data_IF_267783876862
#
_entry.id   IF_267783876862
#
_cell.length_a   1.000
_cell.length_b   1.000
_cell.length_c   1.000
_cell.angle_alpha   90.00
_cell.angle_beta   90.00
_cell.angle_gamma   90.00
#
_symmetry.space_group_name_H-M   'P 1'
#
loop_
_entity.id
_entity.type
_entity.pdbx_description
1 polymer ?
#
# COMPACT_ATOMS: atom_id res chain seq x y z
N UNK A 1 -17.67 -0.91 -10.88
CA UNK A 1 -17.95 -2.74 -10.67
C UNK A 1 -17.31 -2.42 -9.59
N UNK A 2 -17.82 -3.22 -8.52
CA UNK A 2 -17.04 -3.98 -7.18
C UNK A 2 -16.59 -5.88 -7.71
N UNK A 3 -15.48 -6.06 -7.40
CA UNK A 3 -14.93 -7.30 -7.53
C UNK A 3 -14.65 -7.80 -5.88
N UNK A 4 -14.54 -9.02 -5.88
CA UNK A 4 -14.54 -9.81 -4.37
C UNK A 4 -13.06 -10.66 -4.67
N UNK A 5 -11.76 -10.51 -5.07
CA UNK A 5 -10.76 -11.43 -5.36
C UNK A 5 -10.66 -12.06 -3.96
N UNK A 6 -10.33 -13.88 -3.93
CA UNK A 6 -10.13 -14.62 -2.71
C UNK A 6 -8.78 -14.46 -3.16
N UNK A 7 -7.97 -14.98 -2.36
CA UNK A 7 -6.21 -14.90 -2.28
C UNK A 7 -5.90 -16.01 -1.57
N UNK A 8 -4.99 -17.25 -1.47
CA UNK A 8 -4.17 -18.09 -0.84
C UNK A 8 -3.05 -17.23 -0.18
N UNK A 9 -3.04 -16.88 1.27
CA UNK A 9 -2.04 -16.81 1.85
C UNK A 9 -0.83 -17.90 1.42
N UNK A 10 -0.76 -19.13 2.10
CA UNK A 10 0.38 -19.80 2.13
C UNK A 10 0.29 -20.70 0.09
N UNK A 11 -0.83 -20.81 -0.49
CA UNK A 11 -1.32 -20.92 -1.75
C UNK A 11 -0.94 -20.27 -2.60
N UNK A 12 -1.18 -20.61 -4.19
CA UNK A 12 -0.90 -19.82 -5.09
C UNK A 12 -2.76 -19.75 -5.65
N UNK A 13 -3.67 -19.66 -4.64
CA UNK A 13 -4.53 -19.46 -5.11
C UNK A 13 -5.21 -18.19 -5.22
N UNK A 14 -5.64 -17.81 -6.21
CA UNK A 14 -6.31 -16.37 -6.89
C UNK A 14 -7.17 -16.05 -7.77
N UNK A 15 -7.99 -16.42 -7.29
CA UNK A 15 -9.65 -15.66 -8.24
C UNK A 15 -10.58 -15.23 -7.73
N UNK A 16 -11.37 -14.46 -8.70
CA UNK A 16 -12.54 -13.63 -8.76
C UNK A 16 -13.86 -14.08 -8.32
N UNK A 17 -13.67 -14.12 -6.83
CA UNK A 17 -15.18 -14.57 -6.22
C UNK A 17 -16.22 -13.94 -6.72
N UNK A 18 -16.63 -13.06 -6.93
CA UNK A 18 -17.67 -12.10 -6.84
C UNK A 18 -17.54 -11.20 -7.69
N UNK A 19 -18.30 -10.46 -8.65
CA UNK A 19 -18.43 -9.00 -9.11
C UNK A 19 -19.99 -8.64 -9.30
N UNK A 20 -19.57 -7.72 -9.06
CA UNK A 20 -21.20 -6.56 -8.71
C UNK A 20 -20.87 -5.39 -10.13
N UNK A 21 -22.06 -5.45 -10.95
CA UNK A 21 -21.75 -4.08 -11.72
C UNK A 21 -22.55 -3.08 -10.91
N UNK A 22 -21.60 -2.18 -10.70
CA UNK A 22 -22.20 -0.80 -9.07
C UNK A 22 -21.39 0.10 -10.35
N UNK A 23 -21.96 1.62 -10.26
CA UNK A 23 -21.72 2.82 -10.51
C UNK A 23 -20.82 2.70 -9.07
N UNK A 24 -21.39 3.01 -8.22
CA UNK A 24 -20.28 3.23 -7.03
C UNK A 24 -21.26 2.17 -5.84
N UNK A 25 -20.45 2.08 -4.61
CA UNK A 25 -21.30 1.31 -3.33
C UNK A 25 -21.05 2.09 -2.14
N UNK A 26 -21.64 1.79 -1.07
CA UNK A 26 -21.75 2.98 0.04
C UNK A 26 -21.42 1.53 0.93
N UNK A 27 -20.49 1.80 2.38
CA UNK A 27 -20.33 1.06 3.17
C UNK A 27 -21.78 -0.09 3.75
N UNK A 28 -22.45 0.26 3.73
CA UNK A 28 -24.09 -0.27 4.33
C UNK A 28 -24.46 -1.62 3.44
N UNK A 29 -23.81 -1.33 2.00
CA UNK A 29 -24.32 -2.57 0.94
C UNK A 29 -22.77 -3.71 0.81
N UNK A 30 -22.05 -2.59 1.05
CA UNK A 30 -20.59 -3.81 0.76
C UNK A 30 -20.89 -4.74 2.36
N UNK A 31 -21.07 -4.19 3.25
CA UNK A 31 -21.46 -5.26 4.68
C UNK A 31 -21.44 -6.38 4.79
N UNK A 32 -22.77 -6.46 3.98
CA UNK A 32 -23.48 -7.83 3.73
C UNK A 32 -23.26 -8.69 2.88
N UNK A 33 -22.66 -7.97 2.00
CA UNK A 33 -22.18 -8.74 0.54
C UNK A 33 -20.42 -9.50 1.23
N UNK A 34 -19.71 -8.65 2.02
CA UNK A 34 -18.82 -8.84 2.52
C UNK A 34 -18.70 -10.36 3.36
N UNK A 35 -20.06 -10.20 4.07
CA UNK A 35 -20.12 -11.44 5.42
C UNK A 35 -20.54 -12.42 4.59
N UNK A 36 -21.12 -12.21 3.29
CA UNK A 36 -22.13 -13.12 2.87
C UNK A 36 -21.05 -13.97 2.03
N UNK A 37 -19.95 -13.34 1.24
CA UNK A 37 -18.57 -14.34 0.45
C UNK A 37 -17.84 -14.96 1.94
N UNK A 38 -17.62 -14.26 2.79
CA UNK A 38 -16.76 -14.60 4.43
C UNK A 38 -17.66 -16.39 4.65
N UNK A 39 -19.25 -15.87 4.46
CA UNK A 39 -19.74 -17.70 5.18
C UNK A 39 -20.04 -18.15 4.15
N UNK A 40 -19.38 -18.11 2.68
CA UNK A 40 -19.97 -19.21 1.48
C UNK A 40 -18.15 -19.49 2.09
N UNK A 41 -17.10 -19.30 1.45
CA UNK A 41 -15.42 -19.23 1.58
C UNK A 41 -15.55 -20.24 2.88
N UNK A 42 -16.39 -20.14 4.05
CA UNK A 42 -15.74 -20.76 5.16
C UNK A 42 -16.60 -22.35 5.68
N UNK A 43 -17.61 -21.72 5.73
CA UNK A 43 -18.85 -22.94 5.76
C UNK A 43 -19.43 -23.66 5.08
N UNK A 44 -18.64 -23.24 3.43
CA UNK A 44 -19.12 -24.36 2.08
C UNK A 44 -17.47 -25.04 1.37
N UNK A 45 -16.79 -23.95 1.44
CA UNK A 45 -15.61 -24.46 0.49
C UNK A 45 -14.33 -24.91 1.88
N UNK A 46 -14.67 -24.68 3.37
CA UNK A 46 -13.50 -24.82 4.42
C UNK A 46 -12.52 -23.74 4.22
N UNK A 47 -12.38 -22.53 3.70
CA UNK A 47 -11.22 -21.82 3.49
C UNK A 47 -11.29 -20.71 4.67
N UNK A 48 -10.21 -20.38 5.55
CA UNK A 48 -10.28 -19.85 6.49
C UNK A 48 -10.34 -18.52 5.99
N UNK A 49 -10.76 -17.07 6.11
CA UNK A 49 -10.81 -15.97 5.73
C UNK A 49 -10.09 -14.90 7.03
N UNK A 50 -8.67 -14.88 6.72
CA UNK A 50 -7.93 -14.20 7.70
C UNK A 50 -7.64 -12.57 7.36
N UNK A 51 -7.59 -11.79 6.93
CA UNK A 51 -7.83 -10.93 6.21
C UNK A 51 -9.08 -10.67 4.90
N UNK A 52 -8.74 -8.99 5.15
CA UNK A 52 -9.74 -8.19 4.08
C UNK A 52 -9.26 -6.53 3.48
N UNK A 53 -8.43 -6.98 2.76
CA UNK A 53 -7.62 -5.50 2.30
C UNK A 53 -8.27 -5.11 1.02
N UNK A 54 -8.24 -3.92 1.24
CA UNK A 54 -9.07 -2.77 0.66
C UNK A 54 -8.26 -1.51 0.56
N UNK A 55 -8.80 -0.69 -0.58
CA UNK A 55 -8.31 0.68 -1.30
C UNK A 55 -8.42 1.61 0.10
N UNK A 56 -7.85 2.68 -0.07
CA UNK A 56 -8.71 4.16 0.67
C UNK A 56 -10.05 4.42 0.45
N UNK A 57 -10.34 3.81 -0.45
CA UNK A 57 -11.78 4.45 -0.89
C UNK A 57 -13.04 4.95 0.71
N UNK A 58 -13.61 6.06 0.45
CA UNK A 58 -14.76 6.45 1.61
C UNK A 58 -15.32 5.12 2.25
N UNK A 59 -16.22 4.68 0.61
CA UNK A 59 -17.12 3.49 1.14
C UNK A 59 -16.29 2.29 1.98
N UNK A 60 -15.14 2.02 1.76
CA UNK A 60 -14.39 0.60 2.45
C UNK A 60 -13.67 1.21 3.55
N UNK A 61 -13.68 2.55 3.89
CA UNK A 61 -13.15 2.95 5.59
C UNK A 61 -14.42 2.93 6.22
N UNK A 62 -15.26 3.86 5.98
CA UNK A 62 -16.58 3.10 6.75
C UNK A 62 -17.36 2.27 6.57
N UNK A 63 -16.92 0.81 5.84
CA UNK A 63 -17.21 -0.20 6.05
C UNK A 63 -16.26 -1.20 7.12
N UNK A 64 -14.51 -0.42 7.37
CA UNK A 64 -14.09 -0.95 8.91
C UNK A 64 -14.63 -0.21 9.66
N UNK A 65 -15.32 0.62 9.68
CA UNK A 65 -15.68 1.30 10.74
C UNK A 65 -17.21 0.82 11.39
N UNK A 66 -17.79 0.44 10.36
CA UNK A 66 -19.12 -0.31 10.94
C UNK A 66 -18.88 -1.74 11.46
N UNK A 67 -17.22 -2.38 11.57
CA UNK A 67 -17.19 -3.30 12.46
C UNK A 67 -16.86 -2.69 14.14
N UNK A 68 -16.89 -1.34 14.38
CA UNK A 68 -16.84 -0.99 15.90
C UNK A 68 -17.43 -1.52 16.97
N UNK A 69 -17.42 -1.72 17.54
CA UNK A 69 -18.09 -2.18 19.09
C UNK A 69 -18.29 -1.40 19.74
N UNK A 70 -17.29 0.02 19.83
CA UNK A 70 -17.22 1.09 20.82
C UNK A 70 -17.25 2.26 20.23
N UNK A 71 -17.69 2.93 20.59
CA UNK A 71 -17.39 4.44 20.34
C UNK A 71 -16.06 5.08 20.32
N UNK A 72 -14.96 4.31 20.06
CA UNK A 72 -14.04 5.21 20.28
C UNK A 72 -13.43 6.15 18.76
N UNK A 73 -12.74 6.87 18.87
CA UNK A 73 -12.40 7.24 18.09
C UNK A 73 -11.20 6.73 17.14
N UNK A 74 -10.46 5.37 17.61
CA UNK A 74 -9.46 4.84 17.31
C UNK A 74 -9.87 3.80 15.96
N UNK A 75 -8.77 3.78 14.77
CA UNK A 75 -9.72 3.11 13.91
C UNK A 75 -9.22 1.77 13.96
N UNK A 76 -10.54 0.80 13.29
CA UNK A 76 -10.84 -0.46 13.74
C UNK A 76 -9.85 -1.37 12.78
N UNK A 77 -8.89 -2.49 13.01
CA UNK A 77 -8.32 -3.19 12.57
C UNK A 77 -8.29 -4.54 12.50
N UNK A 78 -9.67 -4.59 13.29
CA UNK A 78 -10.31 -6.52 13.24
C UNK A 78 -11.41 -6.48 14.01
N UNK A 79 -12.08 -7.39 13.37
CA UNK A 79 -13.47 -7.92 13.67
C UNK A 79 -13.31 -9.48 14.03
N UNK A 80 -14.51 -9.89 14.90
CA UNK A 80 -14.86 -11.13 15.54
C UNK A 80 -15.25 -11.81 13.90
N UNK A 81 -14.89 -12.89 13.58
CA UNK A 81 -15.54 -14.09 12.52
C UNK A 81 -16.97 -14.30 13.40
N UNK A 82 -17.75 -13.91 13.04
CA UNK A 82 -19.36 -14.99 13.29
C UNK A 82 -19.19 -16.35 12.50
N UNK A 83 -18.60 -16.66 12.09
CA UNK A 83 -18.40 -17.97 11.13
C UNK A 83 -16.80 -19.11 12.24
N UNK A 84 -16.26 -18.12 12.99
CA UNK A 84 -15.46 -19.04 13.91
C UNK A 84 -14.82 -17.98 14.69
N UNK A 85 -15.76 -18.16 16.28
CA UNK A 85 -15.33 -17.13 17.18
C UNK A 85 -14.04 -17.45 17.57
N UNK A 86 -13.28 -18.03 17.30
CA UNK A 86 -11.72 -18.41 17.59
C UNK A 86 -10.98 -17.85 16.56
N UNK A 87 -11.48 -17.06 15.66
CA UNK A 87 -10.31 -16.37 14.65
C UNK A 87 -10.87 -15.13 14.52
N UNK A 88 -10.62 -13.71 14.78
CA UNK A 88 -10.45 -12.82 14.48
C UNK A 88 -10.05 -12.55 12.73
N UNK A 89 -10.45 -12.03 12.02
CA UNK A 89 -10.59 -11.16 10.62
C UNK A 89 -9.88 -10.21 11.15
N UNK A 90 -8.96 -9.76 10.21
CA UNK A 90 -8.08 -8.38 9.77
C UNK A 90 -8.72 -7.63 9.07
N UNK A 91 -8.23 -6.08 8.96
CA UNK A 91 -8.04 -5.37 7.98
C UNK A 91 -6.87 -4.41 8.32
N UNK A 92 -6.62 -4.58 6.78
CA UNK A 92 -5.43 -3.95 5.99
C UNK A 92 -5.74 -3.02 5.16
N UNK A 93 -5.71 -1.75 4.87
CA UNK A 93 -5.60 -0.92 3.96
C UNK A 93 -4.21 -1.30 2.97
N UNK A 94 -4.26 -0.60 2.04
CA UNK A 94 -3.81 -1.62 0.55
C UNK A 94 -2.30 -0.62 0.52
N UNK A 95 -1.63 -0.98 1.34
CA UNK A 95 0.03 -0.52 1.81
C UNK A 95 0.88 0.37 0.93
N UNK A 96 0.47 -0.10 -0.81
CA UNK A 96 0.96 0.84 -1.81
C UNK A 96 0.31 2.24 -1.85
N UNK A 97 -0.96 2.37 -2.16
CA UNK A 97 -2.15 3.14 -1.98
C UNK A 97 -1.68 4.08 -0.60
N UNK A 98 -1.59 4.09 0.90
CA UNK A 98 -0.30 4.59 1.37
C UNK A 98 0.46 5.73 1.48
N UNK A 99 1.23 4.95 0.59
CA UNK A 99 2.40 5.66 0.35
C UNK A 99 2.09 6.81 -0.93
N UNK A 100 1.19 6.02 -1.70
CA UNK A 100 0.79 7.28 -2.85
C UNK A 100 0.57 8.70 -1.89
N UNK A 101 -0.72 7.91 -0.66
CA UNK A 101 -1.19 9.02 -0.09
C UNK A 101 0.19 10.23 1.24
N UNK A 102 0.92 9.31 1.28
CA UNK A 102 1.64 10.19 1.70
C UNK A 102 3.00 11.43 0.93
N UNK A 103 2.96 10.89 -0.65
CA UNK A 103 3.23 11.72 -1.59
C UNK A 103 2.12 13.15 -1.83
N UNK A 104 1.00 12.46 -1.57
CA UNK A 104 -0.04 13.25 -1.87
C UNK A 104 -0.15 14.49 -0.89
N UNK A 105 0.51 13.90 0.17
CA UNK A 105 0.12 15.36 1.09
C UNK A 105 1.61 15.50 1.60
N UNK A 106 2.42 15.18 1.08
CA UNK A 106 4.04 15.84 1.38
C UNK A 106 4.13 17.08 -0.22
N UNK A 107 3.70 16.64 -1.52
CA UNK A 107 3.55 17.92 -2.94
C UNK A 107 2.08 18.82 -2.54
N UNK A 108 1.43 18.29 -1.80
CA UNK A 108 0.60 18.95 -1.90
C UNK A 108 0.30 20.75 -1.97
N UNK A 109 1.77 20.86 -1.23
CA UNK A 109 1.88 22.73 -1.57
C UNK A 109 2.75 22.97 -2.69
N UNK A 110 2.59 22.36 -3.83
CA UNK A 110 2.69 22.24 -5.00
C UNK A 110 1.57 21.88 -6.02
N UNK A 111 0.37 21.33 -5.54
CA UNK A 111 -0.37 20.87 -6.01
C UNK A 111 -1.31 22.18 -6.35
N UNK A 112 -2.58 22.02 -7.23
CA UNK A 112 -3.51 23.14 -7.63
C UNK A 112 -4.20 23.15 -5.97
N UNK A 113 -4.66 22.58 -5.07
CA UNK A 113 -5.32 22.70 -4.18
C UNK A 113 -4.60 23.35 -3.13
N UNK A 114 -3.27 23.22 -2.98
CA UNK A 114 -2.51 23.72 -1.70
C UNK A 114 -2.90 24.03 -0.29
N UNK A 115 -3.59 22.57 0.15
CA UNK A 115 -4.28 22.42 1.28
C UNK A 115 -3.27 22.16 2.08
N UNK A 116 -2.17 21.63 2.58
CA UNK A 116 -0.75 20.73 3.21
C UNK A 116 0.10 21.82 3.17
N UNK A 117 0.74 22.26 4.56
CA UNK A 117 2.11 22.03 4.91
C UNK A 117 2.73 21.21 5.79
N UNK A 118 3.00 20.22 5.26
CA UNK A 118 4.22 19.57 6.55
C UNK A 118 4.74 20.11 7.52
N UNK A 119 4.98 20.07 8.81
CA UNK A 119 5.94 20.69 9.89
C UNK A 119 5.89 20.13 10.97
N UNK A 120 6.88 19.52 11.40
CA UNK A 120 7.40 18.53 12.44
C UNK A 120 8.76 19.36 13.17
N UNK A 121 8.82 19.24 14.57
CA UNK A 121 9.89 19.73 15.63
C UNK A 121 10.61 20.97 15.05
N UNK A 122 9.56 22.06 14.99
CA UNK A 122 9.89 23.48 14.02
C UNK A 122 10.60 23.29 12.64
N UNK A 123 10.70 22.09 11.94
CA UNK A 123 11.14 22.10 10.47
C UNK A 123 9.99 21.95 9.47
N UNK A 124 10.24 22.33 8.18
CA UNK A 124 8.94 21.84 7.03
C UNK A 124 9.88 20.32 6.24
N UNK A 125 8.48 19.87 6.34
CA UNK A 125 8.60 18.61 5.50
C UNK A 125 8.20 19.19 4.28
N UNK A 126 9.12 18.87 3.28
CA UNK A 126 8.64 19.90 2.44
C UNK A 126 9.39 19.03 0.83
N UNK A 127 8.54 19.10 -0.19
CA UNK A 127 8.32 18.80 -1.37
C UNK A 127 9.78 19.50 -1.99
N UNK A 128 10.02 20.59 -1.60
CA UNK A 128 10.90 21.81 -2.49
C UNK A 128 12.50 21.32 -1.96
N UNK A 129 12.97 20.22 -1.12
CA UNK A 129 13.70 19.74 -1.00
C UNK A 129 13.83 18.62 -1.69
N UNK A 130 12.69 17.81 -2.48
CA UNK A 130 13.25 17.33 -3.13
C UNK A 130 13.24 17.60 -4.98
N UNK A 131 12.96 18.57 -4.88
CA UNK A 131 12.64 19.23 -6.05
C UNK A 131 14.31 20.22 -6.40
N UNK A 132 14.65 20.70 -5.41
CA UNK A 132 15.95 21.15 -5.28
C UNK A 132 17.05 20.21 -5.49
N UNK A 133 16.78 19.36 -4.97
CA UNK A 133 18.08 17.62 -5.09
C UNK A 133 18.20 16.95 -6.56
N UNK A 134 16.53 16.95 -7.30
CA UNK A 134 16.38 16.57 -8.12
C UNK A 134 17.05 17.74 -9.51
N UNK A 135 16.58 19.27 -9.62
CA UNK A 135 17.63 19.99 -10.24
C UNK A 135 18.99 20.07 -10.42
N UNK A 136 20.01 19.71 -8.98
CA UNK A 136 21.03 20.15 -8.85
C UNK A 136 21.84 18.68 -9.39
N UNK A 137 20.58 17.58 -9.28
CA UNK A 137 20.87 16.04 -9.79
C UNK A 137 20.96 16.36 -11.60
N UNK A 138 20.32 17.35 -12.02
CA UNK A 138 19.98 17.37 -13.77
C UNK A 138 21.18 17.95 -14.03
N UNK A 139 21.47 19.60 -13.45
CA UNK A 139 22.76 19.83 -13.71
C UNK A 139 24.13 19.62 -13.84
N UNK A 140 24.14 18.50 -13.02
CA UNK A 140 25.70 17.31 -12.76
C UNK A 140 25.72 16.45 -14.08
N UNK A 141 26.58 16.24 -14.74
CA UNK A 141 27.02 15.67 -15.81
C UNK A 141 27.84 14.21 -15.07
N UNK A 142 28.56 14.39 -14.00
CA UNK A 142 29.41 12.86 -14.00
C UNK A 142 28.98 12.18 -12.98
N UNK A 143 28.25 13.06 -11.48
CA UNK A 143 27.31 12.03 -10.75
C UNK A 143 25.96 12.01 -10.43
N UNK A 144 25.29 11.08 -10.72
CA UNK A 144 24.22 10.95 -9.85
C UNK A 144 24.07 10.19 -8.75
N UNK A 145 23.88 10.97 -7.60
CA UNK A 145 23.34 10.33 -6.24
C UNK A 145 22.24 9.35 -6.56
N UNK A 146 21.19 9.83 -7.09
CA UNK A 146 19.92 9.65 -7.28
C UNK A 146 19.45 9.13 -8.99
N UNK A 147 20.50 8.08 -8.90
CA UNK A 147 19.69 7.41 -10.79
C UNK A 147 18.65 7.05 -11.24
N UNK A 148 17.60 7.13 -10.09
CA UNK A 148 16.22 6.45 -10.38
C UNK A 148 15.36 7.48 -10.11
N UNK A 149 15.69 8.70 -9.67
CA UNK A 149 15.15 10.16 -10.21
C UNK A 149 14.91 10.65 -11.58
N UNK A 150 14.12 11.00 -11.92
CA UNK A 150 13.74 11.17 -12.93
C UNK A 150 12.45 12.35 -12.55
N UNK A 151 12.18 13.23 -14.14
CA UNK A 151 10.88 14.61 -14.15
C UNK A 151 9.76 13.95 -13.92
N UNK A 152 9.64 12.63 -14.19
CA UNK A 152 7.59 12.60 -13.72
C UNK A 152 8.43 11.97 -12.17
N UNK A 153 9.08 11.68 -11.23
CA UNK A 153 9.22 11.79 -10.00
C UNK A 153 8.82 13.03 -9.43
N UNK A 154 9.19 14.47 -9.93
CA UNK A 154 9.06 15.63 -9.51
C UNK A 154 8.05 16.47 -10.47
N UNK A 155 7.61 16.13 -11.55
CA UNK A 155 6.45 16.75 -12.55
C UNK A 155 5.42 16.17 -11.81
N UNK A 156 4.91 16.13 -10.74
CA UNK A 156 3.11 15.31 -10.74
C UNK A 156 2.23 15.69 -11.66
N UNK A 157 1.87 14.57 -12.32
CA UNK A 157 0.33 14.50 -13.08
C UNK A 157 -0.48 13.68 -12.63
N UNK A 158 -1.59 13.70 -12.79
CA UNK A 158 -2.89 12.63 -12.44
C UNK A 158 -2.54 11.41 -12.83
N UNK A 159 -1.39 11.17 -14.10
CA UNK A 159 -0.98 9.56 -14.23
C UNK A 159 0.04 9.13 -13.26
N UNK A 160 0.76 10.07 -13.02
CA UNK A 160 2.09 9.77 -11.97
C UNK A 160 1.89 9.30 -10.72
N UNK A 161 0.67 10.21 -10.40
CA UNK A 161 0.18 9.69 -8.67
C UNK A 161 -0.17 8.39 -8.56
N UNK A 162 -0.33 8.19 -9.47
CA UNK A 162 -1.47 6.48 -9.50
C UNK A 162 -0.25 5.28 -9.80
N UNK A 163 1.27 5.78 -9.49
CA UNK A 163 2.31 5.43 -9.63
C UNK A 163 3.29 4.99 -8.75
N UNK A 164 2.76 3.43 -7.86
CA UNK A 164 3.63 3.53 -6.38
C UNK A 164 5.02 2.54 -6.97
N UNK A 165 5.55 2.64 -7.81
CA UNK A 165 6.93 2.62 -8.14
C UNK A 165 7.64 4.24 -8.20
N UNK A 166 7.01 5.30 -8.75
CA UNK A 166 7.79 6.63 -8.55
C UNK A 166 7.50 6.86 -7.05
N UNK A 167 6.71 6.84 -6.12
CA UNK A 167 6.11 6.89 -4.81
C UNK A 167 7.13 6.07 -4.21
N UNK A 168 7.62 4.67 -4.47
CA UNK A 168 8.79 4.23 -3.60
C UNK A 168 10.03 4.67 -4.17
N UNK A 169 10.28 5.02 -5.07
CA UNK A 169 11.47 5.82 -5.53
C UNK A 169 12.05 7.01 -4.89
N UNK A 170 10.63 7.69 -4.86
CA UNK A 170 11.44 9.46 -4.32
C UNK A 170 11.27 8.76 -2.27
N UNK A 171 10.34 7.86 -2.33
CA UNK A 171 10.37 7.35 -0.40
C UNK A 171 12.08 6.59 -0.39
N UNK A 172 12.60 6.56 -0.83
CA UNK A 172 13.96 5.52 -1.23
C UNK A 172 14.97 6.07 -0.31
N UNK A 173 15.27 4.88 0.59
CA UNK A 173 16.64 5.14 1.55
C UNK A 173 17.83 5.75 0.51
N UNK A 174 17.97 6.33 -0.23
CA UNK A 174 18.90 6.69 -1.65
C UNK A 174 18.36 8.06 -1.50
N UNK A 175 17.50 8.61 -2.05
CA UNK A 175 17.27 9.56 -1.37
C UNK A 175 16.96 10.39 -0.01
N UNK A 176 16.80 9.49 0.64
CA UNK A 176 17.25 10.09 2.16
C UNK A 176 18.85 10.30 2.19
N UNK A 177 19.50 9.21 1.58
CA UNK A 177 20.73 9.32 1.82
C UNK A 177 21.61 11.04 1.11
N UNK A 178 21.06 10.79 -0.10
CA UNK A 178 21.51 11.75 -0.73
C UNK A 178 21.60 13.47 -0.41
N UNK A 179 19.90 13.75 -0.06
CA UNK A 179 19.58 14.90 0.77
C UNK A 179 20.61 15.19 2.48
N UNK A 180 20.42 14.19 2.97
CA UNK A 180 21.79 14.30 4.19
C UNK A 180 23.02 14.25 3.66
N UNK A 181 23.50 14.15 2.61
CA UNK A 181 24.82 14.43 2.49
C UNK A 181 25.00 15.89 1.78
N UNK A 182 24.13 16.12 1.13
CA UNK A 182 24.11 18.00 0.49
C UNK A 182 23.55 19.01 1.11
N UNK A 183 22.91 18.54 1.78
CA UNK A 183 22.24 19.71 2.38
C UNK A 183 22.24 19.51 3.80
N UNK A 184 22.29 20.91 4.48
CA UNK A 184 22.23 20.90 5.97
C UNK A 184 20.80 20.40 6.87
N UNK A 185 20.98 20.80 8.02
CA UNK A 185 20.06 20.67 9.06
C UNK A 185 18.87 20.45 8.78
N UNK A 186 18.64 21.60 8.19
CA UNK A 186 16.97 22.21 7.31
C UNK A 186 16.37 20.68 6.52
N UNK A 187 16.88 19.98 6.38
CA UNK A 187 16.27 18.73 5.57
C UNK A 187 15.93 17.57 6.52
N UNK A 188 16.29 18.08 7.66
CA UNK A 188 16.42 16.78 8.94
C UNK A 188 14.80 16.07 8.90
N UNK A 189 13.62 16.86 9.05
CA UNK A 189 12.98 16.00 9.19
C UNK A 189 12.01 16.01 7.76
N UNK A 190 12.68 16.03 6.74
CA UNK A 190 12.30 15.06 5.14
C UNK A 190 12.79 14.01 5.12
N UNK A 191 14.24 14.14 5.83
CA UNK A 191 15.12 12.93 5.49
C UNK A 191 14.51 11.96 6.59
N UNK A 192 14.23 12.20 7.36
CA UNK A 192 13.53 11.20 8.85
C UNK A 192 12.42 10.87 8.15
N UNK A 193 11.32 11.65 7.70
CA UNK A 193 9.81 10.96 7.25
C UNK A 193 10.02 9.96 5.63
N UNK A 194 11.15 10.11 4.85
CA UNK A 194 11.81 9.28 3.92
C UNK A 194 12.20 8.22 4.23
N UNK A 195 13.00 8.05 5.47
CA UNK A 195 13.59 6.71 6.29
C UNK A 195 11.94 6.22 7.15
N UNK A 196 11.17 6.92 7.53
CA UNK A 196 10.23 6.07 8.01
C UNK A 196 9.58 5.47 6.86
N UNK A 197 9.58 5.70 6.09
CA UNK A 197 8.04 5.56 5.13
C UNK A 197 8.99 4.14 4.22
N UNK A 198 10.33 4.33 3.84
CA UNK A 198 10.98 3.48 3.18
C UNK A 198 10.82 2.31 3.95
N UNK A 199 11.38 2.25 5.28
CA UNK A 199 11.58 1.45 6.14
C UNK A 199 10.28 0.43 6.72
N UNK A 200 9.29 1.45 6.59
CA UNK A 200 7.75 0.97 6.57
C UNK A 200 7.16 -0.05 5.66
N UNK A 201 7.72 0.65 4.39
CA UNK A 201 7.07 0.18 2.70
C UNK A 201 8.41 -1.01 2.92
N UNK A 202 9.38 -1.27 2.85
CA UNK A 202 10.40 -2.92 2.89
C UNK A 202 9.76 -4.06 3.95
N UNK A 203 9.33 -3.42 5.33
CA UNK A 203 9.10 -4.16 6.18
C UNK A 203 7.47 -5.10 5.79
N UNK A 204 6.86 -4.22 4.80
CA UNK A 204 5.20 -4.72 4.14
C UNK A 204 5.28 -4.76 3.05
N UNK A 205 6.79 -5.23 2.00
CA UNK A 205 6.10 -5.21 0.75
C UNK A 205 7.94 -6.31 0.39
N UNK A 206 7.64 -7.25 1.44
CA UNK A 206 8.88 -8.89 1.38
C UNK A 206 7.96 -9.61 0.63
N UNK A 207 9.13 -9.65 -1.43
CA UNK A 207 8.59 -10.57 -2.38
C UNK A 207 8.78 -12.02 -2.38
N UNK A 208 10.00 -12.28 -1.58
CA UNK A 208 10.99 -13.54 -1.81
C UNK A 208 11.37 -13.48 -0.47
N UNK A 209 11.47 -15.09 -0.81
CA UNK A 209 12.36 -15.42 1.29
C UNK A 209 14.00 -15.35 0.81
N UNK A 210 14.53 -14.73 -0.58
CA UNK A 210 15.87 -14.31 -0.56
C UNK A 210 15.93 -12.53 -0.66
N UNK A 211 14.81 -11.70 -0.91
CA UNK A 211 15.09 -10.41 -1.22
C UNK A 211 16.06 -10.02 -0.59
N UNK A 212 15.40 -9.52 1.17
CA UNK A 212 16.62 -9.48 1.49
C UNK A 212 17.98 -9.51 1.53
N UNK A 213 18.06 -10.49 1.38
CA UNK A 213 19.83 -10.93 1.08
C UNK A 213 20.05 -10.45 0.04
N UNK A 214 19.80 -10.56 -1.20
CA UNK A 214 19.69 -10.52 -2.49
C UNK A 214 20.38 -8.68 -2.57
N UNK A 215 19.16 -8.17 -1.98
CA UNK A 215 18.96 -6.78 -1.60
C UNK A 215 19.99 -6.19 -0.66
N UNK A 216 20.71 -6.85 0.39
CA UNK A 216 21.35 -6.68 1.51
C UNK A 216 20.20 -5.04 2.19
N UNK A 217 19.33 -5.94 2.68
CA UNK A 217 18.24 -5.03 3.22
C UNK A 217 17.49 -6.05 4.30
N UNK A 218 17.65 -6.06 5.24
CA UNK A 218 16.93 -7.09 6.59
C UNK A 218 15.52 -6.55 6.53
N UNK A 219 15.15 -5.13 6.14
CA UNK A 219 13.52 -5.06 6.36
C UNK A 219 13.18 -5.76 5.18
N UNK A 220 13.37 -6.21 4.12
CA UNK A 220 12.76 -7.24 3.14
C UNK A 220 12.79 -8.27 3.14
N UNK A 221 13.09 -9.03 4.82
CA UNK A 221 13.61 -10.50 4.68
C UNK A 221 11.74 -11.07 5.74
N UNK A 222 11.77 -12.46 5.42
CA UNK A 222 10.32 -12.75 5.48
C UNK A 222 10.19 -12.42 7.19
N UNK A 223 9.09 -12.12 7.89
CA UNK A 223 8.59 -12.74 9.52
C UNK A 223 9.00 -14.01 9.78
N UNK A 224 9.85 -14.45 10.55
CA UNK A 224 10.26 -16.01 10.62
C UNK A 224 10.11 -16.22 12.23
N UNK A 225 9.96 -14.95 13.73
CA UNK A 225 10.14 -14.50 14.72
C UNK A 225 8.94 -13.53 15.09
N UNK A 226 8.38 -14.18 16.16
CA UNK A 226 6.96 -13.42 16.36
C UNK A 226 7.64 -12.10 17.43
N UNK A 227 8.70 -12.55 17.81
CA UNK A 227 9.19 -11.31 18.58
C UNK A 227 10.29 -10.40 17.74
N UNK A 228 10.35 -10.25 16.17
CA UNK A 228 11.03 -9.58 15.52
C UNK A 228 11.06 -8.16 15.41
N UNK A 229 12.41 -7.45 15.65
CA UNK A 229 12.74 -6.53 15.97
C UNK A 229 11.61 -5.52 15.07
N UNK A 230 11.18 -5.71 13.58
CA UNK A 230 11.02 -4.88 12.62
C UNK A 230 9.41 -4.64 13.55
N UNK A 231 8.56 -6.06 14.10
CA UNK A 231 7.50 -6.04 14.62
C UNK A 231 6.99 -4.62 15.28
N UNK A 232 8.27 -4.65 16.39
CA UNK A 232 8.14 -3.70 17.61
C UNK A 232 8.48 -2.33 16.78
N UNK A 233 9.40 -2.31 15.82
CA UNK A 233 9.82 -0.59 15.34
C UNK A 233 8.22 -0.10 14.89
N UNK A 234 7.75 -0.99 13.78
CA UNK A 234 6.24 -0.74 13.25
C UNK A 234 5.44 -0.17 14.17
N UNK A 235 5.28 -0.87 15.63
CA UNK A 235 4.31 -0.07 16.44
C UNK A 235 4.50 0.74 17.21
N UNK A 236 5.69 0.85 17.79
CA UNK A 236 6.12 1.67 19.01
C UNK A 236 6.88 3.16 18.21
N UNK A 237 8.07 2.44 17.17
CA UNK A 237 8.76 4.03 16.46
C UNK A 237 7.71 4.86 15.60
N UNK A 238 7.35 3.60 14.28
CA UNK A 238 6.75 4.23 13.06
C UNK A 238 5.32 4.85 13.38
N UNK A 239 4.47 4.18 14.05
CA UNK A 239 3.00 5.01 14.87
C UNK A 239 3.43 6.26 15.96
N UNK A 240 4.66 5.47 16.76
CA UNK A 240 4.97 6.67 18.08
C UNK A 240 5.53 7.81 16.69
N UNK A 241 6.25 7.64 15.67
CA UNK A 241 6.61 9.18 15.33
C UNK A 241 5.26 10.18 14.93
N UNK A 242 4.38 9.58 14.50
CA UNK A 242 2.86 10.03 14.24
C UNK A 242 2.49 10.61 14.99
N UNK A 243 2.04 10.08 16.58
CA UNK A 243 1.94 10.68 17.75
C UNK A 243 2.41 11.79 18.18
N UNK A 244 4.12 11.62 18.21
CA UNK A 244 5.10 12.68 18.85
C UNK A 244 4.77 13.69 17.80
N UNK A 245 4.82 14.00 16.32
CA UNK A 245 4.64 14.77 15.52
C UNK A 245 3.32 15.23 15.80
N UNK A 246 1.88 14.69 16.31
CA UNK A 246 0.57 15.66 16.68
C UNK A 246 1.12 16.35 17.31
N UNK A 247 1.48 15.77 18.91
CA UNK A 247 1.59 16.55 20.03
C UNK A 247 2.67 17.24 19.51
N UNK A 248 4.06 17.67 18.86
CA UNK A 248 4.63 18.69 18.75
C UNK A 248 3.98 19.91 17.73
N UNK A 249 2.67 19.40 17.07
CA UNK A 249 1.63 19.89 16.66
C UNK A 249 1.06 20.89 17.49
N UNK A 250 0.31 19.94 18.27
CA UNK A 250 -0.87 20.32 19.46
C UNK A 250 0.35 21.72 20.15
N UNK A 251 1.05 20.90 20.67
CA UNK A 251 1.79 22.17 21.83
C UNK A 251 2.59 23.31 21.16
N UNK A 252 2.57 23.52 19.73
CA UNK A 252 3.11 24.79 19.24
C UNK A 252 2.61 25.75 19.15
N UNK A 253 3.05 26.73 20.32
CA UNK A 253 2.88 28.01 21.14
C UNK A 253 2.78 29.49 19.50
N UNK A 254 1.62 28.73 18.70
CA UNK A 254 0.98 29.42 17.60
C UNK A 254 -0.70 29.70 17.74
N UNK A 255 -1.08 30.83 17.73
CA UNK A 255 -2.70 30.51 17.39
C UNK A 255 -3.30 30.02 16.36
N UNK A 256 -2.50 29.11 16.21
CA UNK A 256 -3.06 28.49 14.76
C UNK A 256 -4.67 27.45 14.98
N UNK A 257 -5.76 27.75 14.16
CA UNK A 257 -6.57 27.08 14.13
C UNK A 257 -6.32 25.78 13.83
N UNK A 258 -7.30 24.89 14.11
CA UNK A 258 -7.08 22.86 14.05
C UNK A 258 -7.56 23.13 12.74
N UNK A 259 -7.99 23.86 11.87
CA UNK A 259 -7.66 23.52 9.89
C UNK A 259 -6.34 23.42 9.78
N UNK A 260 -5.24 24.56 10.49
CA UNK A 260 -4.07 25.15 9.90
C UNK A 260 -3.03 23.84 10.79
N UNK A 261 -3.44 23.14 11.90
CA UNK A 261 -2.45 21.97 12.69
C UNK A 261 -2.73 20.81 12.03
N UNK A 262 -4.29 20.52 11.59
CA UNK A 262 -4.24 19.43 10.61
C UNK A 262 -3.89 19.57 8.93
N UNK A 263 -3.93 21.00 8.85
CA UNK A 263 -2.49 21.02 7.21
C UNK A 263 -1.09 20.34 7.40
N UNK A 264 -0.59 20.59 9.20
CA UNK A 264 0.28 20.25 9.50
C UNK A 264 1.19 18.80 9.42
N UNK A 265 0.11 17.84 9.51
CA UNK A 265 0.26 16.79 9.49
C UNK A 265 -0.35 15.49 8.45
N UNK A 266 -0.03 14.76 8.17
CA UNK A 266 -0.43 13.40 6.74
C UNK A 266 -2.55 13.77 7.35
N UNK A 267 -2.81 13.52 6.21
CA UNK A 267 -4.59 13.27 6.16
C UNK A 267 -4.55 12.30 7.48
N UNK A 268 -6.09 12.43 7.74
CA UNK A 268 -6.09 11.39 9.05
C UNK A 268 -6.55 10.07 8.59
N UNK A 269 -7.04 9.85 7.07
CA UNK A 269 -7.23 8.89 6.30
C UNK A 269 -6.00 8.22 6.02
N UNK A 270 -5.11 8.67 5.87
CA UNK A 270 -3.63 8.39 5.50
C UNK A 270 -3.27 7.49 6.70
N UNK A 271 -3.15 8.37 7.87
CA UNK A 271 -2.87 7.89 9.24
C UNK A 271 -3.59 6.72 9.90
N UNK A 272 -5.04 6.88 9.49
CA UNK A 272 -5.44 5.61 10.24
C UNK A 272 -5.31 4.41 9.55
N UNK A 273 -5.23 4.28 8.35
CA UNK A 273 -4.70 3.53 6.94
C UNK A 273 -3.01 2.65 7.44
N UNK A 274 -2.73 3.88 7.84
CA UNK A 274 -1.43 2.79 8.10
C UNK A 274 -1.35 2.47 9.66
N UNK A 275 -2.33 2.91 10.49
CA UNK A 275 -2.48 2.41 12.13
C UNK A 275 -3.27 1.17 12.10
N UNK A 276 -3.76 1.16 10.88
CA UNK A 276 -4.73 -0.16 10.51
C UNK A 276 -4.06 -1.27 10.05
N UNK A 277 -3.28 -1.27 9.25
CA UNK A 277 -2.00 -1.62 8.94
C UNK A 277 -0.93 -2.37 9.21
N UNK A 278 -0.53 -1.62 10.30
CA UNK A 278 0.74 -1.78 11.47
C UNK A 278 -0.23 -2.76 12.02
N UNK A 279 -1.33 -2.31 12.92
CA UNK A 279 -1.69 -3.49 13.71
C UNK A 279 -2.34 -4.77 13.66
N UNK A 280 -2.61 -4.77 12.12
CA UNK A 280 -3.43 -6.05 11.51
C UNK A 280 -2.02 -6.83 11.40
N UNK A 281 -0.94 -6.53 11.12
CA UNK A 281 -0.01 -6.91 10.60
C UNK A 281 0.49 -7.87 11.62
N UNK A 282 0.85 -6.80 12.39
CA UNK A 282 1.75 -7.46 14.07
C UNK A 282 0.68 -8.24 14.68
N UNK A 283 -0.43 -8.11 14.89
CA UNK A 283 -1.11 -9.06 15.31
C UNK A 283 -1.30 -10.35 15.09
N UNK A 284 -1.12 -10.40 13.35
CA UNK A 284 -1.05 -11.99 12.58
C UNK A 284 0.43 -12.44 12.78
N UNK A 285 1.47 -11.88 12.44
CA UNK A 285 2.63 -12.39 12.60
C UNK A 285 2.68 -12.84 14.21
N UNK A 286 2.55 -12.26 15.57
CA UNK A 286 2.56 -12.78 16.66
C UNK A 286 1.51 -13.97 16.72
N UNK A 287 0.13 -13.77 16.10
CA UNK A 287 -0.59 -15.46 16.00
C UNK A 287 0.35 -16.83 15.57
N UNK A 288 1.42 -16.96 15.06
CA UNK A 288 1.95 -18.38 14.35
C UNK A 288 1.32 -18.63 13.21
N UNK A 289 0.47 -18.22 12.34
CA UNK A 289 0.16 -18.78 10.85
C UNK A 289 1.18 -18.55 10.42
N UNK A 290 1.77 -19.20 9.15
CA UNK A 290 2.54 -19.45 8.51
C UNK A 290 2.42 -18.58 7.34
N UNK A 291 3.02 -17.15 7.96
CA UNK A 291 2.92 -15.96 7.04
C UNK A 291 4.08 -16.04 5.96
N UNK A 292 4.65 -17.11 5.33
CA UNK A 292 5.31 -17.58 4.63
C UNK A 292 5.67 -16.79 3.23
N UNK A 293 4.56 -16.29 2.71
CA UNK A 293 4.56 -15.14 1.61
C UNK A 293 3.68 -13.87 1.78
N UNK A 294 3.47 -13.47 2.88
CA UNK A 294 2.37 -12.14 3.12
C UNK A 294 2.99 -11.24 1.86
N UNK A 295 3.71 -10.70 1.56
CA UNK A 295 4.15 -8.97 1.03
C UNK A 295 4.84 -9.39 -0.24
N UNK A 296 4.78 -10.48 -1.10
CA UNK A 296 5.40 -10.40 -2.20
C UNK A 296 4.69 -10.25 -3.52
N UNK A 297 2.97 -10.42 -3.54
CA UNK A 297 2.62 -11.27 -4.59
C UNK A 297 1.08 -10.82 -5.37
N UNK A 298 1.58 -9.33 -4.46
CA UNK A 298 0.22 -8.67 -4.55
C UNK A 298 0.33 -8.49 -6.20
N UNK A 299 0.84 -7.96 -6.78
CA UNK A 299 0.49 -7.15 -8.28
C UNK A 299 0.92 -7.56 -9.91
N UNK A 300 1.21 -9.08 -9.98
CA UNK A 300 1.03 -9.96 -10.83
C UNK A 300 -0.34 -10.50 -11.47
N UNK A 301 -0.59 -9.82 -13.00
CA UNK A 301 -1.63 -9.81 -13.88
C UNK A 301 -3.04 -9.07 -13.65
N UNK A 302 -2.50 -8.01 -14.21
CA UNK A 302 -4.19 -6.99 -14.88
C UNK A 302 -4.11 -6.90 -16.59
N UNK A 303 -4.93 -7.23 -17.35
CA UNK A 303 -4.93 -8.20 -18.68
C UNK A 303 -4.70 -6.50 -19.37
N UNK A 304 -5.17 -6.56 -20.93
CA UNK A 304 -5.26 -5.86 -21.72
C UNK A 304 -6.72 -5.63 -22.09
N UNK A 305 -7.55 -4.86 -21.74
CA UNK A 305 -9.09 -3.75 -22.17
C UNK A 305 -8.83 -2.03 -21.14
N UNK A 306 -8.69 -1.04 -21.73
CA UNK A 306 -8.45 -0.12 -21.11
C UNK A 306 -9.76 0.23 -20.29
N UNK A 307 -10.96 -0.15 -21.33
CA UNK A 307 -11.93 0.48 -20.98
C UNK A 307 -13.19 -0.64 -21.25
N UNK A 308 -13.36 -1.94 -20.77
CA UNK A 308 -14.13 -3.38 -21.39
C UNK A 308 -15.43 -2.51 -20.59
N UNK A 309 -16.37 -3.13 -21.33
CA UNK A 309 -17.92 -3.01 -20.79
C UNK A 309 -18.35 -3.81 -20.00
N UNK A 310 -19.21 -3.89 -19.06
CA UNK A 310 -19.56 -4.54 -17.99
C UNK A 310 -20.00 -6.16 -18.71
N UNK A 311 -20.48 -6.61 -19.64
CA UNK A 311 -20.68 -7.35 -20.48
C UNK A 311 -19.33 -8.15 -20.62
N UNK A 312 -17.88 -7.53 -21.08
CA UNK A 312 -16.53 -8.17 -21.26
C UNK A 312 -16.00 -8.63 -19.96
N UNK A 313 -16.19 -7.75 -18.95
CA UNK A 313 -15.46 -8.26 -17.46
C UNK A 313 -16.44 -9.51 -17.47
N UNK A 314 -17.54 -9.15 -17.17
CA UNK A 314 -18.78 -10.59 -17.23
C UNK A 314 -18.05 -11.81 -17.92
N UNK A 315 -17.76 -12.02 -18.77
CA UNK A 315 -17.37 -13.00 -19.66
C UNK A 315 -16.25 -12.71 -19.27
N UNK A 316 -15.07 -12.08 -19.09
CA UNK A 316 -13.85 -12.18 -18.56
C UNK A 316 -13.61 -13.30 -17.54
N UNK A 317 -14.38 -12.89 -16.19
CA UNK A 317 -14.95 -13.28 -14.70
C UNK A 317 -15.10 -14.65 -15.51
N UNK A 318 -16.32 -14.86 -16.56
CA UNK A 318 -16.73 -16.19 -16.46
C UNK A 318 -15.41 -17.23 -16.94
N UNK A 319 -14.61 -16.02 -17.69
CA UNK A 319 -13.33 -17.13 -18.38
C UNK A 319 -12.18 -17.59 -17.71
N UNK A 320 -12.21 -16.61 -16.51
CA UNK A 320 -10.92 -16.72 -15.80
C UNK A 320 -11.82 -18.35 -14.68
N UNK A 321 -12.99 -17.78 -14.31
CA UNK A 321 -13.43 -19.53 -13.26
C UNK A 321 -13.20 -20.27 -13.99
N UNK A 322 -13.38 -20.27 -15.35
CA UNK A 322 -13.70 -21.90 -16.17
C UNK A 322 -12.60 -22.34 -16.60
N UNK A 323 -11.21 -21.41 -16.96
CA UNK A 323 -10.29 -21.53 -17.65
C UNK A 323 -8.79 -21.88 -17.39
N UNK A 324 -8.61 -21.08 -16.11
CA UNK A 324 -7.95 -20.74 -15.23
C UNK A 324 -6.44 -20.22 -15.90
N UNK A 325 -6.43 -19.12 -16.22
CA UNK A 325 -5.65 -18.40 -16.44
C UNK A 325 -4.22 -18.32 -17.71
N UNK A 326 -5.25 -18.39 -18.94
CA UNK A 326 -4.02 -17.85 -20.29
C UNK A 326 -4.25 -16.81 -20.44
N UNK A 327 -4.52 -15.79 -19.91
CA UNK A 327 -4.23 -14.20 -20.41
C UNK A 327 -2.87 -13.68 -20.15
N UNK A 328 -2.68 -13.50 -21.52
CA UNK A 328 -1.00 -12.45 -21.27
C UNK A 328 -1.19 -11.27 -20.74
N UNK A 329 0.02 -10.96 -20.18
CA UNK A 329 0.07 -9.33 -19.35
C UNK A 329 0.51 -8.28 -20.47
N UNK A 330 -0.11 -7.42 -19.92
CA UNK A 330 -0.16 -5.91 -21.08
C UNK A 330 1.59 -5.46 -21.14
N UNK A 331 1.83 -5.61 -22.37
CA UNK A 331 3.42 -4.38 -22.16
C UNK A 331 3.36 -3.37 -21.45
N UNK A 332 2.40 -2.52 -21.01
CA UNK A 332 2.14 -1.35 -20.56
C UNK A 332 1.08 -1.35 -19.32
N UNK A 333 1.52 -1.82 -18.41
CA UNK A 333 0.82 -1.98 -17.07
C UNK A 333 1.76 -0.95 -16.14
N UNK A 334 1.15 -0.53 -14.84
CA UNK A 334 1.40 0.76 -13.95
C UNK A 334 3.02 -0.15 -13.40
N UNK A 335 3.39 -1.45 -14.19
CA UNK A 335 4.83 -1.91 -13.69
C UNK A 335 5.36 -2.90 -14.63
N UNK A 336 6.15 -2.03 -15.20
CA UNK A 336 7.32 -2.62 -15.99
C UNK A 336 7.96 -3.73 -15.98
N UNK A 337 8.12 -4.97 -16.56
CA UNK A 337 8.30 -5.91 -16.13
C UNK A 337 9.10 -6.65 -18.30
N UNK A 338 10.59 -6.74 -17.65
CA UNK A 338 11.04 -7.04 -19.06
C UNK A 338 11.24 -8.96 -18.85
N UNK A 339 10.31 -9.14 -20.04
CA UNK A 339 9.96 -10.29 -20.58
C UNK A 339 10.17 -10.90 -22.44
N UNK A 340 11.22 -11.72 -22.52
CA UNK A 340 11.55 -12.01 -23.63
C UNK A 340 9.67 -12.56 -24.57
N UNK A 341 9.36 -12.34 -25.61
CA UNK A 341 8.10 -12.68 -26.49
C UNK A 341 8.63 -14.81 -26.07
N UNK A 342 7.30 -14.78 -25.79
CA UNK A 342 7.05 -16.24 -26.19
C UNK A 342 5.50 -16.31 -26.86
N UNK A 343 5.77 -17.04 -28.54
CA UNK A 343 4.89 -16.61 -29.37
C UNK A 343 4.24 -18.03 -29.10
N UNK A 344 2.65 -17.51 -29.07
CA UNK A 344 2.18 -18.44 -28.66
C UNK A 344 1.37 -18.82 -30.34
N UNK A 345 1.98 -19.74 -30.76
CA UNK A 345 1.69 -20.16 -32.22
C UNK A 345 0.66 -21.56 -31.87
N UNK A 346 0.30 -22.35 -33.30
CA UNK A 346 -0.85 -22.96 -33.59
C UNK A 346 -0.19 -24.57 -33.44
N UNK A 347 0.84 -24.68 -32.89
CA UNK A 347 1.59 -25.83 -32.73
C UNK A 347 0.50 -27.05 -31.56
N UNK A 348 0.19 -28.17 -32.29
CA UNK A 348 -0.85 -29.07 -31.58
C UNK A 348 0.39 -29.58 -30.64
N UNK A 349 -0.19 -29.72 -29.35
CA UNK A 349 0.40 -30.33 -28.24
C UNK A 349 0.24 -31.75 -28.44
N UNK A 350 1.90 -32.76 -27.59
CA UNK A 350 2.34 -33.60 -28.09
C UNK A 350 1.04 -34.79 -27.42
N UNK A 351 0.60 -35.36 -28.10
CA UNK A 351 -0.57 -36.40 -27.99
C UNK A 351 0.57 -37.81 -26.79
N UNK A 352 -0.10 -37.63 -25.30
CA UNK A 352 0.08 -38.48 -24.64
C UNK A 352 0.32 -39.86 -25.12
N UNK A 353 1.67 -40.33 -25.19
CA UNK A 353 1.66 -41.84 -25.63
C UNK A 353 1.51 -42.42 -23.69
#
# INVERSE_FOLDING_TARGET
MLVIMVRGITTNLKFPFAGFATNSITADFLYPIFWKAVSILECSFKLKVLFCICDGASANRKFFQLHKLDNSTEPVYFTKNPHDENCNLYFISDVPHLLKTAINCLSNLYSHKKTRQLWNREKDISWMHLVLLFEEHCEQDIYSPCSKLSRPHIDLTAFTYMKVNLAAQILSGTVANALEHFYDESVSETVCFIRHFNRFFDCLNVRSLFEGRNKRNPDLDPYTDVNDNRLEWLTTTFLGYFEEWRQNIENRNIAATAKQKAAMTLSRQTLDGLKISVKSITECVKRQDPLEQHFGHYRHKSGANNNPTVYDVRNMMTTLRAVGSQALQPRKGNISVNRENIPIDNTELPRRR
#
